data_IF_456718087101
#
_entry.id   IF_456718087101
#
_cell.length_a   1.000
_cell.length_b   1.000
_cell.length_c   1.000
_cell.angle_alpha   90.00
_cell.angle_beta   90.00
_cell.angle_gamma   90.00
#
_symmetry.space_group_name_H-M   'P 1'
#
loop_
_entity.id
_entity.type
_entity.pdbx_description
1 polymer ?
#
# COMPACT_ATOMS: atom_id res chain seq x y z
N UNK A 1 0.85 61.63 16.74
CA UNK A 1 2.49 61.19 17.68
C UNK A 1 2.45 60.40 16.49
N UNK A 2 2.89 60.29 14.98
CA UNK A 2 3.81 59.21 14.23
C UNK A 2 5.09 58.82 14.62
N UNK A 3 5.27 57.65 14.30
CA UNK A 3 6.71 56.99 14.16
C UNK A 3 6.90 56.48 13.03
N UNK A 4 7.47 57.02 12.12
CA UNK A 4 8.00 56.45 10.18
C UNK A 4 9.29 55.53 11.03
N UNK A 5 9.19 54.26 10.83
CA UNK A 5 10.70 53.49 10.47
C UNK A 5 10.97 53.35 8.77
N UNK A 6 12.20 53.68 8.72
CA UNK A 6 12.74 53.76 7.53
C UNK A 6 13.30 52.35 7.17
N UNK A 7 12.95 51.69 5.85
CA UNK A 7 13.75 50.66 5.29
C UNK A 7 15.24 51.33 4.83
N UNK A 8 15.99 50.26 5.02
CA UNK A 8 17.49 50.52 4.21
C UNK A 8 17.26 49.18 3.40
N UNK A 9 17.42 49.14 1.99
CA UNK A 9 17.93 48.91 1.09
C UNK A 9 19.73 48.36 0.83
N UNK A 10 20.01 47.11 1.11
CA UNK A 10 21.71 46.69 0.94
C UNK A 10 21.72 45.65 -0.14
N UNK A 11 22.36 46.35 -1.04
CA UNK A 11 22.86 45.54 -2.12
C UNK A 11 24.06 44.51 -1.62
N UNK A 12 24.71 43.48 -1.97
CA UNK A 12 25.45 43.08 -2.37
C UNK A 12 26.04 42.54 -3.44
N UNK A 13 27.32 42.98 -4.06
CA UNK A 13 27.81 42.76 -5.09
C UNK A 13 28.85 41.30 -4.94
N UNK A 14 28.52 40.40 -5.72
CA UNK A 14 29.08 39.39 -5.54
C UNK A 14 30.65 39.39 -6.44
N UNK A 15 32.19 39.47 -6.31
CA UNK A 15 32.73 39.46 -7.32
C UNK A 15 33.23 37.75 -7.49
N UNK A 16 33.24 37.81 -8.70
CA UNK A 16 34.23 36.13 -9.33
C UNK A 16 35.68 36.58 -9.65
N UNK A 17 36.28 35.61 -9.07
CA UNK A 17 38.03 35.42 -9.25
C UNK A 17 37.67 34.00 -9.67
N UNK A 18 38.06 33.94 -11.22
CA UNK A 18 38.83 32.56 -11.64
C UNK A 18 40.16 32.69 -11.61
N UNK A 19 40.70 31.32 -11.32
CA UNK A 19 41.65 31.03 -11.47
C UNK A 19 41.88 29.98 -12.20
N UNK A 20 42.88 29.76 -13.84
CA UNK A 20 42.76 28.22 -14.59
C UNK A 20 44.66 28.55 -13.68
N UNK A 21 44.83 26.65 -14.00
CA UNK A 21 46.05 26.49 -14.31
C UNK A 21 46.11 25.17 -15.08
N UNK A 22 46.71 25.33 -15.89
CA UNK A 22 46.81 23.80 -16.87
C UNK A 22 48.19 23.53 -16.29
N UNK A 23 48.59 22.10 -16.59
CA UNK A 23 49.63 21.41 -16.85
C UNK A 23 49.82 20.22 -15.91
N UNK A 24 50.59 19.25 -16.59
CA UNK A 24 51.24 18.38 -17.69
C UNK A 24 51.38 17.41 -17.39
N UNK A 25 51.17 16.16 -18.71
CA UNK A 25 51.08 14.87 -19.15
C UNK A 25 52.84 14.12 -18.86
N UNK A 26 53.05 13.23 -18.28
CA UNK A 26 54.15 12.30 -18.55
C UNK A 26 53.65 11.25 -17.94
N UNK A 27 54.01 9.93 -19.31
CA UNK A 27 53.53 8.81 -19.17
C UNK A 27 55.23 8.16 -19.03
N UNK A 28 54.60 6.73 -19.31
CA UNK A 28 55.78 5.58 -19.44
C UNK A 28 56.46 5.24 -17.93
N UNK A 29 56.38 3.90 -17.24
CA UNK A 29 56.19 2.58 -17.64
C UNK A 29 56.05 1.29 -17.65
N UNK A 30 55.72 0.12 -18.49
CA UNK A 30 55.18 -1.16 -17.94
C UNK A 30 55.99 -2.05 -16.77
N UNK A 31 55.22 -2.47 -16.08
CA UNK A 31 55.61 -4.13 -15.82
C UNK A 31 54.57 -4.86 -16.09
N UNK A 32 55.03 -6.29 -16.32
CA UNK A 32 54.83 -7.40 -16.47
C UNK A 32 53.69 -8.00 -15.58
N UNK A 33 52.61 -9.00 -16.33
CA UNK A 33 51.68 -9.73 -15.58
C UNK A 33 51.74 -10.74 -15.49
N UNK A 34 51.43 -10.91 -14.10
CA UNK A 34 51.57 -12.36 -13.15
C UNK A 34 50.28 -13.17 -13.31
N UNK A 35 49.83 -14.03 -13.24
CA UNK A 35 48.23 -14.72 -13.87
C UNK A 35 48.07 -15.07 -12.72
N UNK A 36 46.57 -14.44 -12.88
CA UNK A 36 45.42 -14.65 -11.92
C UNK A 36 44.95 -15.78 -11.72
N UNK A 37 44.87 -16.79 -10.92
CA UNK A 37 44.07 -17.93 -10.39
C UNK A 37 43.22 -17.22 -10.52
N UNK A 38 41.84 -18.47 -11.32
CA UNK A 38 40.58 -18.25 -11.26
C UNK A 38 40.19 -18.44 -10.61
N UNK A 39 39.37 -18.11 -9.33
CA UNK A 39 38.20 -18.15 -8.69
C UNK A 39 36.98 -17.75 -9.24
N UNK A 40 36.14 -19.69 -9.64
CA UNK A 40 35.04 -19.70 -9.80
C UNK A 40 34.02 -19.56 -9.18
N UNK A 41 34.14 -18.28 -8.38
CA UNK A 41 33.05 -18.02 -7.81
C UNK A 41 31.64 -17.51 -8.95
N UNK A 42 30.64 -18.69 -8.78
CA UNK A 42 29.28 -18.75 -9.10
C UNK A 42 28.69 -17.52 -8.40
N UNK A 43 28.44 -16.42 -8.97
CA UNK A 43 27.70 -15.66 -8.04
C UNK A 43 26.18 -16.34 -8.45
N UNK A 44 25.47 -16.66 -7.41
CA UNK A 44 24.29 -16.82 -7.37
C UNK A 44 23.20 -15.44 -7.34
N UNK A 45 22.56 -15.65 -8.70
CA UNK A 45 22.01 -13.98 -8.30
C UNK A 45 20.69 -13.37 -7.53
N UNK A 46 20.97 -14.30 -6.06
CA UNK A 46 19.71 -14.38 -5.21
C UNK A 46 20.49 -13.45 -3.94
N UNK A 47 21.87 -12.83 -3.73
CA UNK A 47 22.49 -12.53 -2.91
C UNK A 47 22.90 -11.14 -2.80
N UNK A 48 22.66 -10.25 -4.18
CA UNK A 48 22.85 -9.06 -4.90
C UNK A 48 22.29 -8.04 -3.40
N UNK A 49 22.85 -7.06 -3.25
CA UNK A 49 22.56 -5.78 -1.98
C UNK A 49 21.84 -6.43 -0.85
N UNK A 50 22.43 -7.79 -0.50
CA UNK A 50 22.05 -8.74 0.99
C UNK A 50 23.32 -8.13 2.22
N UNK A 51 23.42 -7.41 3.07
CA UNK A 51 24.23 -7.33 3.86
C UNK A 51 25.17 -8.93 4.45
N UNK A 52 26.30 -9.22 3.88
CA UNK A 52 27.05 -10.36 4.57
C UNK A 52 26.65 -10.42 5.89
N UNK A 53 26.61 -9.74 6.87
CA UNK A 53 26.04 -9.81 8.23
C UNK A 53 25.01 -10.44 8.53
N UNK A 54 24.09 -10.58 7.49
CA UNK A 54 22.73 -10.47 7.50
C UNK A 54 22.22 -12.13 7.38
N UNK A 55 23.22 -12.99 6.91
CA UNK A 55 22.97 -14.04 6.88
C UNK A 55 23.88 -14.81 8.19
N UNK A 56 24.45 -14.15 8.82
CA UNK A 56 24.62 -15.06 10.56
C UNK A 56 23.42 -14.31 11.45
N UNK A 57 22.73 -13.35 11.61
CA UNK A 57 22.03 -12.05 12.25
C UNK A 57 20.39 -13.32 11.95
N UNK A 58 20.18 -13.38 13.69
CA UNK A 58 19.18 -14.52 13.73
C UNK A 58 18.27 -13.47 15.28
N UNK A 59 18.74 -12.57 15.27
CA UNK A 59 17.90 -11.14 16.05
C UNK A 59 16.27 -11.72 16.09
N UNK A 60 15.67 -11.18 17.40
CA UNK A 60 14.73 -11.71 17.44
C UNK A 60 14.24 -13.12 17.02
N UNK A 61 15.37 -14.49 16.92
CA UNK A 61 14.93 -16.14 16.16
C UNK A 61 15.20 -16.46 17.66
N UNK A 62 14.52 -17.21 18.11
CA UNK A 62 15.06 -18.58 19.22
C UNK A 62 14.41 -19.61 18.98
N UNK A 63 14.87 -20.71 19.08
CA UNK A 63 14.37 -22.28 19.25
C UNK A 63 12.90 -22.62 19.26
N UNK A 64 12.21 -22.34 19.66
CA UNK A 64 10.58 -21.83 19.75
C UNK A 64 10.41 -20.90 19.31
N UNK A 65 10.62 -19.64 18.82
CA UNK A 65 9.70 -18.63 18.47
C UNK A 65 10.17 -17.87 17.53
N UNK A 66 9.77 -16.69 16.96
CA UNK A 66 9.84 -15.77 15.72
C UNK A 66 9.32 -14.80 16.13
N UNK A 67 9.99 -13.64 16.61
CA UNK A 67 9.36 -12.29 17.25
C UNK A 67 9.16 -11.13 15.98
N UNK A 68 8.60 -10.59 15.77
CA UNK A 68 8.13 -10.01 14.63
C UNK A 68 7.29 -8.42 15.08
N UNK A 69 8.03 -7.36 14.52
CA UNK A 69 7.21 -6.23 14.69
C UNK A 69 6.64 -5.77 13.79
N UNK A 70 5.35 -5.27 14.46
CA UNK A 70 4.31 -4.30 13.74
C UNK A 70 4.33 -2.94 14.12
N UNK A 71 4.62 -1.93 13.45
CA UNK A 71 4.80 -0.68 13.47
C UNK A 71 3.67 0.14 12.83
N UNK A 72 2.35 0.64 13.61
CA UNK A 72 1.17 1.12 13.27
C UNK A 72 0.78 2.63 13.76
N UNK A 73 0.10 3.46 12.91
CA UNK A 73 -0.02 4.48 13.44
C UNK A 73 -2.12 3.88 13.86
N UNK A 74 -1.93 3.48 15.49
CA UNK A 74 -2.91 3.29 16.09
C UNK A 74 -4.12 4.25 16.49
N UNK A 75 -3.45 5.47 16.57
CA UNK A 75 -3.84 7.05 16.94
C UNK A 75 -5.38 6.76 16.42
N UNK A 76 -5.76 7.62 17.23
CA UNK A 76 -7.49 7.83 16.51
C UNK A 76 -8.04 6.62 15.91
N UNK A 77 -7.96 5.54 16.29
CA UNK A 77 -8.18 4.42 15.24
C UNK A 77 -7.96 3.61 14.14
N UNK A 78 -6.76 4.71 13.26
CA UNK A 78 -6.91 4.93 11.73
C UNK A 78 -6.79 3.71 11.63
N UNK A 79 -5.37 3.03 12.18
CA UNK A 79 -4.65 1.90 10.87
C UNK A 79 -4.83 0.32 12.55
N UNK A 80 -5.80 0.65 13.18
CA UNK A 80 -6.01 -0.80 14.31
C UNK A 80 -6.21 -1.95 13.44
N UNK A 81 -6.89 -2.00 12.28
CA UNK A 81 -7.01 -3.08 11.65
C UNK A 81 -5.61 -3.99 10.72
N UNK A 82 -4.35 -2.57 10.57
CA UNK A 82 -3.18 -3.47 10.29
C UNK A 82 -2.28 -4.22 11.63
N UNK A 83 -2.82 -3.84 12.83
CA UNK A 83 -2.14 -4.60 13.88
C UNK A 83 -2.93 -6.09 14.16
N UNK A 84 -4.51 -5.81 13.87
CA UNK A 84 -5.27 -6.74 14.45
C UNK A 84 -5.14 -7.77 13.00
N UNK A 85 -4.94 -7.62 12.43
CA UNK A 85 -4.66 -8.74 10.52
C UNK A 85 -3.24 -9.26 10.93
N UNK A 86 -2.80 -8.73 11.44
CA UNK A 86 -0.71 -9.16 11.82
C UNK A 86 -1.04 -10.30 12.76
N UNK A 87 -1.69 -9.85 13.65
CA UNK A 87 -1.78 -10.86 15.27
C UNK A 87 -3.16 -11.74 15.14
N UNK A 88 -4.24 -11.68 13.95
CA UNK A 88 -5.25 -12.29 13.18
C UNK A 88 -4.53 -13.91 12.16
N UNK A 89 -3.40 -13.30 11.81
CA UNK A 89 -2.37 -14.19 11.24
C UNK A 89 -1.68 -15.41 11.80
N UNK A 90 -0.91 -14.44 12.65
CA UNK A 90 -0.28 -14.93 13.80
C UNK A 90 -0.51 -15.94 14.56
N UNK A 91 -1.87 -15.68 14.99
CA UNK A 91 -2.78 -16.98 15.52
C UNK A 91 -3.26 -18.09 14.85
N UNK A 92 -3.56 -17.76 14.00
CA UNK A 92 -3.90 -18.84 12.68
C UNK A 92 -2.59 -19.62 12.52
N UNK A 93 -1.29 -19.19 12.18
CA UNK A 93 -0.42 -19.84 11.82
C UNK A 93 0.24 -20.69 13.36
N UNK A 94 0.12 -20.11 14.50
CA UNK A 94 0.34 -20.55 15.62
C UNK A 94 -0.65 -21.81 15.65
N UNK A 95 -1.72 -21.58 15.36
CA UNK A 95 -2.59 -22.78 15.55
C UNK A 95 -2.91 -24.29 14.56
N UNK A 96 -1.80 -23.84 14.24
CA UNK A 96 -1.33 -25.01 13.02
C UNK A 96 0.04 -25.49 13.32
N UNK A 97 0.71 -25.40 14.24
CA UNK A 97 2.22 -25.74 14.99
C UNK A 97 3.39 -24.52 14.89
N UNK A 98 2.54 -23.42 13.90
CA UNK A 98 3.64 -22.04 13.19
C UNK A 98 4.61 -22.50 12.69
N UNK A 99 5.70 -22.34 12.10
CA UNK A 99 6.56 -22.10 10.76
C UNK A 99 8.06 -22.73 11.18
N UNK A 100 7.75 -23.67 10.94
CA UNK A 100 9.41 -25.06 11.26
C UNK A 100 9.55 -24.78 12.40
N UNK A 101 8.63 -25.58 13.10
CA UNK A 101 8.89 -25.53 14.41
C UNK A 101 8.52 -24.55 15.30
N UNK A 102 8.56 -23.26 15.09
CA UNK A 102 8.07 -21.91 16.24
C UNK A 102 7.13 -21.33 15.71
N UNK A 103 6.69 -20.84 16.70
CA UNK A 103 5.73 -19.68 17.01
C UNK A 103 5.98 -18.27 16.76
N UNK A 104 4.82 -17.90 15.38
CA UNK A 104 5.16 -16.47 15.93
C UNK A 104 4.26 -15.72 16.81
N UNK A 105 5.21 -14.51 17.49
CA UNK A 105 5.06 -13.31 18.27
C UNK A 105 4.95 -12.26 17.48
N UNK A 106 4.49 -11.20 18.32
CA UNK A 106 3.66 -10.34 17.82
C UNK A 106 3.85 -8.84 18.84
N UNK A 107 5.19 -8.21 18.12
CA UNK A 107 5.34 -6.80 18.83
C UNK A 107 4.68 -5.73 18.16
N UNK A 108 3.79 -5.08 19.22
CA UNK A 108 3.31 -3.76 18.44
C UNK A 108 3.54 -2.73 18.97
N UNK A 109 3.84 -1.75 18.51
CA UNK A 109 3.87 -0.54 18.42
C UNK A 109 3.16 0.76 17.50
N UNK A 110 2.88 1.78 18.40
CA UNK A 110 2.40 3.04 17.99
C UNK A 110 2.95 4.08 17.95
N UNK A 111 2.74 4.62 16.61
CA UNK A 111 3.40 5.42 16.44
C UNK A 111 2.98 6.78 16.53
N UNK A 112 1.82 6.88 17.09
CA UNK A 112 0.99 7.80 18.03
C UNK A 112 0.78 9.07 16.55
N UNK A 113 0.85 8.62 15.35
CA UNK A 113 0.77 9.51 14.42
C UNK A 113 1.88 10.73 14.33
N UNK A 114 3.01 10.20 14.86
CA UNK A 114 4.11 11.04 14.72
C UNK A 114 5.53 10.44 14.48
N UNK A 115 6.09 11.14 13.49
CA UNK A 115 7.21 10.64 12.93
C UNK A 115 8.44 10.13 13.72
N UNK A 116 8.77 11.16 14.95
CA UNK A 116 9.68 10.58 15.80
C UNK A 116 9.23 9.13 16.34
N UNK A 117 8.50 9.45 17.29
CA UNK A 117 8.06 7.92 17.45
C UNK A 117 7.84 6.58 16.38
N UNK A 118 7.44 6.90 15.26
CA UNK A 118 7.77 6.02 14.19
C UNK A 118 9.19 5.40 14.18
N UNK A 119 9.79 6.36 14.12
CA UNK A 119 11.09 6.20 13.91
C UNK A 119 11.61 5.59 14.72
N UNK A 120 11.33 5.29 16.22
CA UNK A 120 12.41 4.63 17.43
C UNK A 120 11.32 3.46 17.78
N UNK A 121 10.19 3.37 17.11
CA UNK A 121 9.06 1.91 16.83
C UNK A 121 10.20 1.04 15.75
N UNK A 122 10.64 1.72 14.92
CA UNK A 122 11.53 1.44 14.07
C UNK A 122 12.74 0.76 14.37
N UNK A 123 13.11 1.72 15.14
CA UNK A 123 14.67 1.20 15.60
C UNK A 123 14.75 0.36 16.73
N UNK A 124 13.16 0.23 17.66
CA UNK A 124 13.04 -0.95 18.44
C UNK A 124 12.77 -2.34 17.50
N UNK A 125 12.26 -2.74 16.17
CA UNK A 125 11.68 -3.70 15.94
C UNK A 125 13.28 -4.03 15.34
N UNK A 126 14.60 -3.10 14.60
CA UNK A 126 15.54 -3.58 14.07
C UNK A 126 16.52 -4.09 15.23
N UNK A 127 16.16 -4.01 16.53
CA UNK A 127 17.25 -4.04 17.72
C UNK A 127 16.60 -5.67 18.74
N UNK A 128 15.31 -6.06 18.20
CA UNK A 128 14.72 -6.96 18.89
C UNK A 128 14.05 -7.99 17.98
N UNK A 129 13.45 -7.35 16.82
CA UNK A 129 12.75 -8.47 16.40
C UNK A 129 13.38 -8.69 15.16
N UNK A 130 13.12 -9.80 14.81
CA UNK A 130 13.30 -10.55 13.79
C UNK A 130 13.07 -9.70 11.80
N UNK A 131 12.20 -9.53 11.86
CA UNK A 131 11.35 -8.60 10.83
C UNK A 131 10.33 -7.48 11.33
N UNK A 132 10.10 -6.53 9.77
CA UNK A 132 8.83 -5.47 10.34
C UNK A 132 7.83 -6.41 9.73
N UNK A 133 6.86 -6.80 10.30
CA UNK A 133 5.74 -7.45 9.31
C UNK A 133 4.32 -6.91 9.69
N UNK A 134 3.97 -6.25 8.50
CA UNK A 134 2.04 -5.82 8.41
C UNK A 134 1.65 -4.59 9.09
N UNK A 135 2.70 -3.96 9.41
CA UNK A 135 2.62 -2.64 10.08
C UNK A 135 1.98 -1.13 8.84
N UNK A 136 0.85 -0.47 9.08
CA UNK A 136 0.36 0.51 8.18
C UNK A 136 0.51 1.49 9.09
N UNK A 137 1.65 3.08 8.64
CA UNK A 137 1.54 4.40 9.05
C UNK A 137 1.61 5.04 7.86
N UNK A 138 0.94 6.26 8.93
CA UNK A 138 1.01 7.60 7.92
C UNK A 138 2.75 8.48 7.98
N UNK A 139 3.58 7.75 8.98
CA UNK A 139 4.34 7.84 9.03
C UNK A 139 6.04 7.25 8.40
N UNK A 140 5.61 6.39 8.08
CA UNK A 140 6.86 5.42 7.56
C UNK A 140 7.99 5.96 6.96
N UNK A 141 7.99 7.17 6.57
CA UNK A 141 9.03 7.85 5.89
C UNK A 141 10.10 7.83 7.13
N UNK A 142 9.92 8.28 8.23
CA UNK A 142 10.55 8.33 9.39
C UNK A 142 11.36 6.72 9.81
N UNK A 143 10.41 5.68 9.71
CA UNK A 143 10.65 4.67 9.81
C UNK A 143 11.72 4.19 8.51
N UNK A 144 11.66 4.74 7.16
CA UNK A 144 12.15 4.15 6.17
C UNK A 144 13.35 4.55 6.37
N UNK A 145 13.85 5.70 6.98
CA UNK A 145 15.62 5.68 7.44
C UNK A 145 16.26 5.28 8.33
N UNK A 146 15.45 4.61 9.09
CA UNK A 146 16.16 3.27 10.05
C UNK A 146 16.23 2.30 9.35
N UNK A 147 15.28 1.80 8.74
CA UNK A 147 15.43 0.70 7.47
C UNK A 147 16.45 0.70 6.99
N UNK A 148 16.80 1.93 5.98
CA UNK A 148 17.63 2.12 5.04
C UNK A 148 19.00 1.68 5.93
N UNK A 149 19.50 2.66 6.90
CA UNK A 149 20.59 2.41 7.59
C UNK A 149 20.64 0.78 8.20
N UNK A 150 19.76 0.10 8.33
CA UNK A 150 19.67 -1.73 8.58
C UNK A 150 19.43 -2.54 7.51
N UNK A 151 19.67 -2.60 6.55
CA UNK A 151 19.77 -3.07 5.18
C UNK A 151 19.30 -4.88 5.76
N UNK A 152 19.65 -5.18 6.63
CA UNK A 152 19.75 -6.51 6.82
C UNK A 152 18.41 -6.99 7.66
N UNK A 153 17.88 -5.81 8.06
CA UNK A 153 16.11 -6.29 8.61
C UNK A 153 15.11 -6.52 7.37
N UNK A 154 14.49 -7.48 7.59
CA UNK A 154 13.60 -7.77 6.53
C UNK A 154 12.09 -7.12 6.74
N UNK A 155 11.41 -6.31 5.82
CA UNK A 155 10.57 -5.42 5.62
C UNK A 155 9.25 -6.30 5.01
N UNK A 156 8.39 -7.24 5.67
CA UNK A 156 7.12 -7.58 5.15
C UNK A 156 5.94 -6.62 5.17
N UNK A 157 5.87 -5.40 4.52
CA UNK A 157 4.78 -4.71 4.84
C UNK A 157 4.18 -4.02 3.81
N UNK A 158 3.03 -3.43 3.69
CA UNK A 158 2.25 -2.56 3.02
C UNK A 158 2.67 -0.94 2.84
N UNK A 159 4.06 -0.38 2.65
CA UNK A 159 4.31 0.87 2.72
C UNK A 159 3.43 1.99 2.13
N UNK A 160 2.93 3.32 2.87
CA UNK A 160 2.09 4.19 2.23
C UNK A 160 3.16 4.85 1.95
N UNK A 161 4.50 5.23 1.54
CA UNK A 161 5.48 5.79 0.91
C UNK A 161 6.10 5.14 -0.36
N UNK A 162 6.62 5.40 -1.17
CA UNK A 162 6.96 5.21 -2.50
C UNK A 162 8.73 5.04 -1.63
N UNK A 163 9.24 6.00 -0.76
CA UNK A 163 10.78 5.67 0.12
C UNK A 163 10.76 4.37 0.82
N UNK A 164 9.62 4.21 1.51
CA UNK A 164 9.52 3.29 2.14
C UNK A 164 9.41 1.92 0.98
N UNK A 165 8.57 1.87 0.24
CA UNK A 165 8.17 0.68 -0.24
C UNK A 165 9.60 0.33 -1.58
N UNK A 166 10.54 1.29 -1.91
CA UNK A 166 11.47 1.20 -2.82
C UNK A 166 12.51 0.78 -1.95
N UNK A 167 12.81 0.78 -0.74
CA UNK A 167 13.96 0.04 -0.32
C UNK A 167 14.60 -1.47 -0.28
N UNK A 168 15.66 -1.55 -0.44
CA UNK A 168 16.19 -2.95 -1.01
C UNK A 168 15.87 -4.23 -0.33
N UNK A 169 15.17 -4.02 1.09
CA UNK A 169 14.97 -4.86 2.13
C UNK A 169 13.37 -4.59 2.35
N UNK A 170 12.24 -3.58 1.45
CA UNK A 170 11.06 -4.12 1.98
C UNK A 170 10.39 -4.78 0.70
N UNK A 171 9.65 -5.70 1.17
CA UNK A 171 8.90 -6.46 0.30
C UNK A 171 7.26 -6.28 0.38
N UNK A 172 6.37 -6.05 -0.77
CA UNK A 172 5.15 -6.32 -0.03
C UNK A 172 4.18 -7.07 -0.64
N UNK A 173 3.07 -7.34 -0.07
CA UNK A 173 2.35 -8.08 -0.81
C UNK A 173 1.50 -7.03 -1.74
N UNK A 174 1.28 -5.81 -1.58
CA UNK A 174 0.75 -5.47 -2.74
C UNK A 174 1.80 -3.89 -2.62
N UNK A 175 2.95 -3.63 -3.63
CA UNK A 175 3.59 -2.63 -3.56
C UNK A 175 2.96 -1.31 -3.96
N UNK A 176 4.07 -0.96 -3.38
CA UNK A 176 3.06 0.87 -3.81
C UNK A 176 4.02 1.19 -5.02
N UNK A 177 2.99 1.76 -5.70
CA UNK A 177 3.37 2.38 -7.23
C UNK A 177 2.23 3.30 -7.33
N UNK A 178 3.17 4.79 -7.64
CA UNK A 178 2.56 5.77 -8.40
C UNK A 178 1.84 5.25 -9.86
N UNK A 179 0.32 5.21 -9.74
CA UNK A 179 -0.11 5.15 -11.02
C UNK A 179 -1.44 4.31 -10.62
N UNK A 180 -2.20 4.14 -11.97
CA UNK A 180 -3.67 3.22 -12.02
C UNK A 180 -3.59 1.81 -12.59
N UNK A 181 -4.61 1.24 -12.21
CA UNK A 181 -4.93 -0.23 -13.09
C UNK A 181 -5.71 0.42 -14.10
N UNK A 182 -5.25 0.33 -15.60
CA UNK A 182 -6.47 0.95 -16.70
C UNK A 182 -7.60 -0.14 -16.58
N UNK A 183 -7.70 -1.65 -16.59
CA UNK A 183 -8.96 -2.53 -16.51
C UNK A 183 -9.77 -2.12 -15.92
N UNK A 184 -10.30 -1.45 -14.59
CA UNK A 184 -11.79 -0.86 -14.43
C UNK A 184 -11.87 0.84 -14.98
N UNK A 185 -11.28 1.57 -15.47
CA UNK A 185 -11.13 2.82 -16.26
C UNK A 185 -11.73 2.00 -17.90
N UNK A 186 -11.22 1.22 -17.70
CA UNK A 186 -11.55 0.92 -19.83
C UNK A 186 -12.98 0.30 -19.49
N UNK A 187 -13.68 -0.64 -18.32
CA UNK A 187 -14.62 -1.03 -17.88
C UNK A 187 -15.67 -0.02 -17.67
N UNK A 188 -15.44 1.01 -16.95
CA UNK A 188 -16.66 2.09 -16.81
C UNK A 188 -16.67 3.40 -18.26
N UNK A 189 -15.47 3.63 -18.66
CA UNK A 189 -15.70 3.56 -20.08
C UNK A 189 -16.54 2.73 -21.26
N UNK A 190 -16.21 1.47 -21.32
CA UNK A 190 -17.14 0.93 -21.67
C UNK A 190 -18.79 1.19 -21.37
N UNK A 191 -19.38 1.29 -19.93
CA UNK A 191 -20.34 0.88 -19.58
C UNK A 191 -20.85 2.20 -19.66
N UNK A 192 -20.42 3.07 -19.21
CA UNK A 192 -20.54 4.87 -19.23
C UNK A 192 -19.88 5.88 -20.33
N UNK A 193 -19.77 5.34 -21.76
CA UNK A 193 -18.85 6.02 -22.25
C UNK A 193 -19.28 8.02 -22.62
N UNK A 194 -20.19 7.94 -22.43
CA UNK A 194 -20.71 9.99 -22.34
C UNK A 194 -20.07 10.29 -20.66
N UNK A 195 -20.27 9.93 -20.04
CA UNK A 195 -20.61 10.40 -18.60
C UNK A 195 -18.80 10.27 -18.03
N UNK A 196 -17.93 9.19 -18.74
CA UNK A 196 -16.28 9.55 -18.27
C UNK A 196 -16.11 10.83 -19.00
N UNK A 197 -16.68 11.41 -19.87
CA UNK A 197 -16.22 13.09 -20.04
C UNK A 197 -16.57 13.81 -19.03
N UNK A 198 -17.20 13.68 -18.24
CA UNK A 198 -17.47 14.33 -17.00
C UNK A 198 -17.33 13.89 -16.00
N UNK A 199 -15.86 13.16 -16.01
CA UNK A 199 -15.47 12.44 -14.49
C UNK A 199 -15.35 13.78 -13.36
N UNK A 200 -15.39 13.40 -12.24
CA UNK A 200 -15.07 14.14 -11.01
C UNK A 200 -14.63 13.01 -9.96
N UNK A 201 -13.61 13.90 -9.27
CA UNK A 201 -12.97 13.33 -7.83
C UNK A 201 -13.01 14.01 -6.69
N UNK A 202 -13.06 13.04 -5.70
CA UNK A 202 -13.32 14.22 -4.21
C UNK A 202 -11.84 13.83 -3.59
N UNK A 203 -10.65 14.36 -3.22
CA UNK A 203 -9.70 13.62 -2.16
C UNK A 203 -9.17 14.10 -1.03
N UNK A 204 -8.67 12.89 0.02
CA UNK A 204 -8.58 13.89 0.94
C UNK A 204 -7.11 14.59 0.87
N UNK A 205 -6.84 15.62 1.50
CA UNK A 205 -6.02 16.40 1.24
C UNK A 205 -4.57 15.78 2.26
N UNK A 206 -4.10 14.63 1.59
CA UNK A 206 -3.30 14.05 2.39
C UNK A 206 -2.20 13.55 1.51
N UNK A 207 -0.35 13.60 1.90
CA UNK A 207 0.07 13.66 0.48
C UNK A 207 -0.08 11.96 -0.11
N UNK A 208 0.27 11.08 0.71
CA UNK A 208 0.21 9.70 0.01
C UNK A 208 -1.34 9.80 -0.96
N UNK A 209 -2.85 9.90 -0.47
CA UNK A 209 -3.52 10.62 -1.73
C UNK A 209 -3.60 11.19 -2.58
N UNK A 210 -3.00 12.42 -2.74
CA UNK A 210 -2.64 13.68 -3.73
C UNK A 210 -1.78 12.63 -4.41
N UNK A 211 -0.94 12.22 -3.61
CA UNK A 211 0.07 11.08 -4.93
C UNK A 211 -0.70 10.01 -5.41
N UNK A 212 -1.05 9.55 -5.67
CA UNK A 212 -2.09 8.36 -6.06
C UNK A 212 -3.06 8.54 -6.60
N UNK A 213 -3.63 10.09 -6.31
CA UNK A 213 -4.77 10.40 -7.01
C UNK A 213 -4.39 11.09 -8.72
N UNK A 214 -3.17 11.67 -8.33
CA UNK A 214 -2.08 12.24 -9.56
C UNK A 214 -1.93 11.10 -10.67
N UNK A 215 -1.49 9.82 -9.99
CA UNK A 215 -1.37 8.36 -10.61
C UNK A 215 -2.54 8.08 -11.31
N UNK A 216 -3.40 8.09 -10.69
CA UNK A 216 -5.23 7.56 -11.05
C UNK A 216 -5.89 8.58 -12.11
N UNK A 217 -6.08 9.74 -12.11
CA UNK A 217 -5.94 10.61 -12.82
C UNK A 217 -5.14 10.97 -14.59
N UNK A 218 -3.77 10.58 -13.89
CA UNK A 218 -3.05 10.29 -15.21
C UNK A 218 -3.49 9.26 -16.18
N UNK A 219 -3.87 8.17 -15.67
CA UNK A 219 -4.51 6.79 -16.19
C UNK A 219 -5.56 7.05 -16.45
N UNK A 220 -6.59 7.75 -15.90
CA UNK A 220 -8.10 8.09 -16.52
C UNK A 220 -7.66 9.42 -18.09
N UNK A 221 -6.56 9.89 -17.87
CA UNK A 221 -6.36 11.19 -19.17
C UNK A 221 -5.69 10.09 -20.30
N UNK A 222 -4.51 8.94 -19.98
CA UNK A 222 -4.70 7.65 -20.84
C UNK A 222 -5.58 6.99 -21.60
N UNK A 223 -6.64 7.03 -20.85
CA UNK A 223 -8.16 6.03 -21.17
C UNK A 223 -9.22 6.82 -21.83
N UNK A 224 -8.34 8.00 -21.90
CA UNK A 224 -9.82 9.31 -22.72
C UNK A 224 -10.36 10.17 -21.63
N UNK A 225 -10.56 9.69 -20.22
CA UNK A 225 -11.75 10.71 -19.55
C UNK A 225 -11.10 12.21 -19.78
N UNK A 226 -12.25 12.85 -19.48
CA UNK A 226 -12.00 14.45 -19.26
C UNK A 226 -13.08 14.05 -17.65
N UNK A 227 -12.15 14.83 -16.61
CA UNK A 227 -12.06 15.45 -15.56
C UNK A 227 -12.40 16.52 -15.31
N UNK A 228 -13.61 17.18 -14.68
CA UNK A 228 -14.20 18.32 -14.90
C UNK A 228 -13.96 18.42 -13.14
N UNK A 229 -14.09 17.99 -12.43
CA UNK A 229 -13.97 18.14 -10.87
C UNK A 229 -12.60 17.43 -10.56
N UNK A 230 -12.29 18.22 -9.49
CA UNK A 230 -10.70 17.65 -9.08
C UNK A 230 -10.55 18.15 -7.75
N UNK A 231 -11.23 18.00 -6.42
CA UNK A 231 -11.03 19.05 -5.45
C UNK A 231 -10.36 18.01 -4.34
N UNK A 232 -9.56 18.98 -3.01
CA UNK A 232 -9.16 18.05 -1.55
C UNK A 232 -10.01 18.49 -0.98
N UNK A 233 -10.34 17.76 -0.04
CA UNK A 233 -10.92 18.00 1.64
C UNK A 233 -9.87 17.87 2.92
N UNK A 234 -10.29 18.72 3.65
CA UNK A 234 -9.55 18.68 4.82
C UNK A 234 -10.12 17.37 5.54
N UNK A 235 -9.41 16.89 6.21
CA UNK A 235 -9.48 15.49 7.44
C UNK A 235 -10.23 15.86 8.45
N UNK A 236 -10.71 17.56 8.80
CA UNK A 236 -11.27 17.57 9.85
C UNK A 236 -12.98 17.78 9.28
N UNK A 237 -12.84 17.68 7.85
CA UNK A 237 -14.26 18.51 7.00
C UNK A 237 -15.42 17.37 7.57
N UNK A 238 -16.89 17.90 7.48
CA UNK A 238 -17.66 16.83 8.33
C UNK A 238 -19.13 17.51 7.10
N UNK A 239 -19.06 18.44 6.54
CA UNK A 239 -20.07 18.81 5.74
C UNK A 239 -19.34 19.27 4.37
N UNK A 240 -20.17 18.40 3.09
CA UNK A 240 -19.61 18.47 2.25
C UNK A 240 -20.61 18.98 0.93
N UNK A 241 -21.74 19.67 1.80
CA UNK A 241 -22.64 20.63 0.95
C UNK A 241 -22.01 20.97 0.11
N UNK A 242 -20.76 22.14 -0.17
CA UNK A 242 -20.27 22.99 -1.02
C UNK A 242 -20.06 21.96 -1.81
N UNK A 243 -18.93 21.06 -1.76
CA UNK A 243 -18.35 20.32 -2.67
C UNK A 243 -19.81 19.39 -3.53
N UNK A 244 -20.70 19.26 -3.22
CA UNK A 244 -21.62 19.08 -3.94
C UNK A 244 -22.16 19.86 -4.86
N UNK A 245 -22.51 20.88 -4.33
CA UNK A 245 -23.09 22.28 -5.47
C UNK A 245 -21.63 22.60 -6.63
N UNK A 246 -20.57 22.56 -6.17
CA UNK A 246 -19.83 22.40 -6.99
C UNK A 246 -19.38 21.66 -8.13
N UNK A 247 -19.42 20.15 -7.65
CA UNK A 247 -19.55 19.16 -9.12
C UNK A 247 -20.99 19.04 -9.34
N UNK A 248 -22.12 19.53 -9.15
CA UNK A 248 -23.60 19.56 -9.87
C UNK A 248 -22.80 20.81 -11.02
N UNK A 249 -22.12 22.09 -10.45
CA UNK A 249 -22.21 23.37 -11.45
C UNK A 249 -20.91 22.32 -12.59
N UNK A 250 -20.21 21.64 -11.91
CA UNK A 250 -18.89 20.92 -12.49
C UNK A 250 -19.65 20.10 -13.73
N UNK A 251 -20.80 19.75 -13.55
CA UNK A 251 -21.61 18.76 -14.65
C UNK A 251 -20.94 17.11 -14.30
N UNK A 252 -20.47 16.81 -13.24
CA UNK A 252 -20.19 15.60 -13.03
C UNK A 252 -21.77 14.57 -13.33
N UNK A 253 -20.75 13.19 -13.85
CA UNK A 253 -21.80 12.71 -14.36
C UNK A 253 -21.00 11.09 -13.63
N UNK A 254 -20.33 10.94 -13.56
CA UNK A 254 -19.37 9.91 -12.70
C UNK A 254 -18.11 10.52 -11.87
N UNK A 255 -18.28 9.76 -10.54
CA UNK A 255 -17.78 10.35 -9.12
C UNK A 255 -16.45 8.98 -8.79
N UNK A 256 -15.21 9.45 -8.60
CA UNK A 256 -15.01 8.97 -7.59
C UNK A 256 -14.27 9.43 -6.59
N UNK A 257 -14.58 8.02 -5.79
CA UNK A 257 -14.56 8.27 -4.06
C UNK A 257 -13.52 7.57 -3.60
N UNK A 258 -12.24 7.04 -4.05
CA UNK A 258 -11.41 6.29 -4.12
C UNK A 258 -10.56 6.50 -3.13
N UNK A 259 -9.76 7.75 -3.28
CA UNK A 259 -8.74 7.87 -2.62
C UNK A 259 -9.07 8.38 -1.44
N UNK A 260 -9.83 8.32 -0.34
CA UNK A 260 -10.19 8.62 1.21
C UNK A 260 -10.76 7.11 1.73
N UNK A 261 -10.88 7.23 3.07
CA UNK A 261 -11.33 6.29 4.09
C UNK A 261 -13.16 6.55 3.70
N UNK A 262 -13.89 5.30 4.71
CA UNK A 262 -15.27 5.05 4.60
C UNK A 262 -16.09 5.86 4.99
N UNK A 263 -15.84 6.62 6.05
CA UNK A 263 -16.46 7.83 6.56
C UNK A 263 -16.84 9.08 6.05
N UNK A 264 -15.81 9.40 5.02
CA UNK A 264 -15.98 10.29 4.40
C UNK A 264 -16.50 10.18 3.28
N UNK A 265 -16.72 9.02 2.67
CA UNK A 265 -17.70 9.11 1.47
C UNK A 265 -18.73 8.94 1.78
N UNK A 266 -19.03 8.11 3.15
CA UNK A 266 -20.14 8.30 3.63
C UNK A 266 -21.45 9.72 4.11
N UNK A 267 -20.20 10.62 4.58
CA UNK A 267 -20.74 12.01 4.29
C UNK A 267 -21.01 12.57 3.13
N UNK A 268 -19.64 12.29 2.17
CA UNK A 268 -20.12 12.85 0.66
C UNK A 268 -21.79 12.24 0.02
N UNK A 269 -22.24 10.73 0.42
CA UNK A 269 -23.17 10.22 -0.10
C UNK A 269 -24.13 11.16 0.43
N UNK A 270 -24.21 11.39 1.65
CA UNK A 270 -25.49 12.12 3.01
C UNK A 270 -26.02 13.20 1.66
N UNK A 271 -24.74 14.11 1.59
CA UNK A 271 -25.03 15.74 0.70
C UNK A 271 -25.11 15.08 -0.35
N UNK A 272 -24.59 14.24 -1.22
CA UNK A 272 -25.00 14.32 -2.67
C UNK A 272 -26.95 13.67 -2.54
N UNK A 273 -27.38 13.22 -1.65
CA UNK A 273 -28.59 12.18 -1.58
C UNK A 273 -29.73 13.50 -1.16
N UNK A 274 -28.65 14.40 0.09
CA UNK A 274 -29.69 15.54 0.48
C UNK A 274 -29.86 16.79 -0.42
N UNK A 275 -28.87 16.58 -1.93
CA UNK A 275 -29.47 17.68 -2.63
C UNK A 275 -29.98 17.02 -3.58
N UNK A 276 -30.41 15.87 -4.11
CA UNK A 276 -30.72 15.25 -4.91
C UNK A 276 -29.84 15.21 -6.09
N UNK A 277 -28.98 15.21 -6.35
CA UNK A 277 -27.70 14.74 -7.13
C UNK A 277 -27.16 12.94 -6.94
N UNK A 278 -27.09 12.91 -8.29
CA UNK A 278 -27.44 11.34 -8.54
C UNK A 278 -26.27 10.81 -9.52
N UNK A 279 -24.71 11.20 -9.18
CA UNK A 279 -24.18 10.44 -10.43
C UNK A 279 -23.52 9.23 -10.21
N UNK A 280 -22.98 8.29 -11.04
CA UNK A 280 -22.22 7.23 -10.64
C UNK A 280 -21.18 6.70 -10.17
N UNK A 281 -21.33 6.47 -8.70
CA UNK A 281 -20.31 6.50 -7.71
C UNK A 281 -19.63 5.49 -7.87
N UNK A 282 -18.13 5.58 -7.71
CA UNK A 282 -17.41 4.43 -8.05
C UNK A 282 -16.41 4.66 -6.56
N UNK A 283 -16.33 3.43 -5.84
CA UNK A 283 -15.43 3.37 -4.41
C UNK A 283 -14.13 2.56 -5.10
N UNK A 284 -13.34 2.35 -4.33
CA UNK A 284 -11.95 1.47 -4.26
C UNK A 284 -11.66 0.84 -2.56
N UNK A 285 -10.78 0.31 -2.49
CA UNK A 285 -10.56 -0.95 -1.76
C UNK A 285 -10.55 0.03 0.01
N UNK A 286 -10.09 0.73 -0.33
CA UNK A 286 -10.20 2.14 0.89
C UNK A 286 -11.66 2.48 1.74
N UNK A 287 -12.45 2.42 0.73
CA UNK A 287 -13.71 2.33 1.11
C UNK A 287 -14.68 1.20 1.43
N UNK A 288 -14.55 0.29 0.99
CA UNK A 288 -14.90 -1.01 0.90
C UNK A 288 -15.12 -1.29 2.34
N UNK A 289 -16.11 -1.32 2.50
CA UNK A 289 -16.33 -1.78 4.67
C UNK A 289 -17.66 -1.38 4.25
N UNK A 290 -18.54 -2.75 5.32
CA UNK A 290 -19.41 -2.32 6.43
C UNK A 290 -20.27 -1.51 6.35
N UNK A 291 -19.08 -0.16 6.96
CA UNK A 291 -19.48 0.97 7.53
C UNK A 291 -19.90 1.86 6.55
N UNK A 292 -19.67 1.41 5.02
CA UNK A 292 -19.88 2.46 4.23
C UNK A 292 -21.27 2.52 3.39
N UNK A 293 -22.07 1.42 3.61
CA UNK A 293 -23.61 1.39 3.84
C UNK A 293 -24.40 2.07 5.14
N UNK A 294 -24.16 1.36 6.41
CA UNK A 294 -24.55 1.93 7.90
C UNK A 294 -24.75 3.31 7.43
N UNK A 295 -23.31 3.89 7.06
CA UNK A 295 -23.17 4.95 7.75
C UNK A 295 -23.68 5.99 6.22
N UNK A 296 -23.77 6.10 5.06
CA UNK A 296 -24.31 6.46 4.19
C UNK A 296 -25.67 6.85 4.40
N UNK A 297 -26.02 6.33 5.85
CA UNK A 297 -27.63 5.99 5.91
C UNK A 297 -28.76 5.06 4.95
N UNK A 298 -28.13 3.83 4.89
CA UNK A 298 -28.16 2.37 4.38
C UNK A 298 -28.64 2.44 2.80
N UNK A 299 -29.06 1.11 2.92
CA UNK A 299 -28.93 0.17 1.41
C UNK A 299 -29.65 1.08 0.59
N UNK A 300 -30.59 2.02 0.64
CA UNK A 300 -31.52 3.36 -0.58
C UNK A 300 -30.37 3.89 -0.72
N UNK A 301 -29.15 4.34 -0.19
CA UNK A 301 -28.54 5.73 -0.05
C UNK A 301 -27.43 5.53 -1.40
N UNK A 302 -26.80 4.21 -1.13
CA UNK A 302 -26.07 3.99 -1.70
C UNK A 302 -26.23 2.53 -3.25
N UNK A 303 -27.39 2.44 -3.38
CA UNK A 303 -28.13 1.49 -4.64
C UNK A 303 -27.24 1.66 -6.05
N UNK A 304 -26.64 1.14 -6.30
CA UNK A 304 -26.15 1.09 -7.62
C UNK A 304 -25.01 1.52 -7.95
N UNK A 305 -24.19 2.71 -6.71
CA UNK A 305 -22.75 2.21 -6.32
C UNK A 305 -22.01 1.14 -7.18
N UNK A 306 -20.55 1.18 -7.64
CA UNK A 306 -19.72 0.37 -7.99
C UNK A 306 -18.66 0.32 -6.94
N UNK A 307 -17.73 -0.51 -6.91
CA UNK A 307 -16.34 -0.91 -6.25
C UNK A 307 -15.83 -1.34 -7.45
N UNK A 308 -14.40 -0.89 -7.22
CA UNK A 308 -12.91 -1.40 -8.04
C UNK A 308 -12.40 -1.77 -6.81
N UNK A 309 -11.57 -2.79 -6.76
CA UNK A 309 -10.20 -3.07 -6.46
C UNK A 309 -9.58 -4.19 -6.93
N UNK A 310 -8.25 -4.08 -6.39
CA UNK A 310 -7.41 -5.00 -6.38
C UNK A 310 -7.57 -6.29 -6.09
N UNK A 311 -8.65 -6.14 -4.98
CA UNK A 311 -8.65 -7.29 -3.59
C UNK A 311 -10.21 -8.21 -4.21
N UNK A 312 -10.06 -9.36 -3.97
CA UNK A 312 -11.49 -10.29 -3.40
C UNK A 312 -12.36 -9.38 -2.58
N UNK A 313 -13.26 -9.87 -2.49
CA UNK A 313 -14.37 -9.29 -1.40
C UNK A 313 -14.23 -10.09 0.01
N UNK A 314 -13.51 -9.54 0.46
CA UNK A 314 -12.68 -9.98 2.24
C UNK A 314 -13.87 -9.84 3.10
N UNK A 315 -14.79 -8.97 3.05
CA UNK A 315 -15.66 -8.69 4.17
C UNK A 315 -16.27 -9.83 4.46
N UNK A 316 -17.02 -10.80 3.27
CA UNK A 316 -17.70 -11.92 3.47
C UNK A 316 -18.22 -12.52 2.48
N UNK A 317 -18.63 -11.54 1.25
CA UNK A 317 -19.19 -12.16 0.25
C UNK A 317 -18.48 -13.10 -0.55
N UNK A 318 -17.54 -13.41 -0.97
CA UNK A 318 -16.71 -14.50 -1.49
C UNK A 318 -16.61 -15.62 -0.41
N UNK A 319 -16.63 -15.46 1.00
CA UNK A 319 -16.52 -16.88 1.76
C UNK A 319 -17.27 -17.76 1.55
N UNK A 320 -18.01 -18.36 0.91
CA UNK A 320 -18.55 -19.36 0.41
C UNK A 320 -17.97 -19.43 -0.60
N UNK A 321 -17.40 -19.34 -1.42
CA UNK A 321 -16.58 -19.58 -2.35
C UNK A 321 -15.08 -19.08 -2.49
N UNK A 322 -14.99 -18.73 -1.66
CA UNK A 322 -12.63 -18.29 -1.32
C UNK A 322 -12.97 -18.73 0.11
N UNK A 323 -12.11 -20.19 0.07
CA UNK A 323 -11.93 -20.42 1.67
C UNK A 323 -11.01 -19.67 2.23
N UNK A 324 -9.97 -18.90 1.33
CA UNK A 324 -9.31 -17.30 2.02
C UNK A 324 -9.57 -16.92 3.19
N UNK A 325 -11.35 -16.33 2.52
CA UNK A 325 -11.95 -15.44 2.87
C UNK A 325 -12.73 -15.35 3.95
N UNK A 326 -12.52 -16.86 4.49
CA UNK A 326 -13.34 -17.38 5.17
C UNK A 326 -12.44 -17.42 6.51
N UNK A 327 -11.43 -17.85 5.76
CA UNK A 327 -10.05 -18.32 6.84
C UNK A 327 -9.38 -17.02 7.68
N UNK A 328 -9.28 -15.80 6.85
CA UNK A 328 -8.88 -14.67 7.17
C UNK A 328 -10.62 -13.99 8.01
N UNK A 329 -11.43 -13.92 8.05
CA UNK A 329 -12.68 -13.44 8.77
C UNK A 329 -12.73 -14.39 10.13
N UNK A 330 -12.36 -15.57 10.02
CA UNK A 330 -12.89 -16.05 10.91
C UNK A 330 -11.84 -16.11 12.11
N UNK A 331 -10.29 -15.99 11.69
CA UNK A 331 -8.95 -15.57 12.63
C UNK A 331 -9.50 -14.00 13.49
N UNK A 332 -9.45 -13.12 12.75
CA UNK A 332 -9.92 -11.60 12.64
C UNK A 332 -10.97 -11.81 13.67
N UNK A 333 -12.00 -12.25 13.75
CA UNK A 333 -12.89 -12.18 15.03
C UNK A 333 -12.47 -12.85 15.84
N UNK A 334 -11.72 -14.63 16.09
CA UNK A 334 -11.25 -15.23 17.49
C UNK A 334 -10.27 -14.02 17.81
N UNK A 335 -9.31 -12.90 16.96
CA UNK A 335 -8.21 -11.81 17.96
C UNK A 335 -8.95 -11.01 18.16
N UNK A 336 -9.73 -10.50 18.16
CA UNK A 336 -10.80 -9.14 18.01
C UNK A 336 -12.08 -9.50 17.56
N UNK A 337 -12.84 -9.67 18.71
CA UNK A 337 -14.26 -10.34 18.60
C UNK A 337 -15.07 -8.96 18.24
N UNK A 338 -16.07 -9.06 17.22
CA UNK A 338 -16.89 -8.00 17.01
C UNK A 338 -16.01 -6.61 16.06
N UNK A 339 -14.71 -6.97 15.55
CA UNK A 339 -13.66 -5.95 15.30
C UNK A 339 -14.99 -5.86 13.38
N UNK A 340 -14.72 -4.92 13.04
CA UNK A 340 -15.35 -5.03 12.06
C UNK A 340 -13.97 -4.53 10.54
N UNK A 341 -13.01 -5.55 9.69
CA UNK A 341 -12.14 -5.93 9.16
C UNK A 341 -12.17 -4.23 7.80
N UNK A 342 -10.90 -3.64 7.91
CA UNK A 342 -11.20 -3.24 6.51
C UNK A 342 -9.80 -3.68 5.74
N UNK A 343 -9.48 -2.37 5.03
CA UNK A 343 -8.28 -2.53 3.88
C UNK A 343 -7.10 -3.37 4.37
N UNK A 344 -6.67 -2.17 5.84
CA UNK A 344 -5.26 -2.28 6.54
C UNK A 344 -5.46 -3.52 7.42
N UNK A 345 -6.70 -4.54 7.55
CA UNK A 345 -6.87 -5.51 8.06
C UNK A 345 -6.20 -6.29 7.28
N UNK A 346 -6.73 -5.99 6.00
CA UNK A 346 -6.45 -7.64 4.95
C UNK A 346 -4.32 -7.29 5.13
N UNK A 347 -4.07 -6.05 4.83
CA UNK A 347 -2.51 -5.80 4.51
C UNK A 347 -2.04 -6.67 5.59
N UNK A 348 -2.16 -6.31 6.66
CA UNK A 348 -1.44 -7.15 8.28
C UNK A 348 -1.20 -8.47 8.03
N UNK A 349 -2.73 -9.03 7.48
CA UNK A 349 -2.93 -10.58 7.17
C UNK A 349 -2.34 -11.00 6.07
N UNK A 350 -2.49 -10.66 4.83
CA UNK A 350 -1.31 -10.72 3.68
C UNK A 350 -0.11 -10.53 4.15
N UNK A 351 0.70 -9.57 4.78
CA UNK A 351 2.08 -9.26 4.72
C UNK A 351 2.40 -10.37 5.95
N UNK A 352 1.47 -11.14 6.66
CA UNK A 352 2.18 -12.36 7.60
C UNK A 352 2.17 -13.43 6.37
N UNK A 353 1.39 -13.45 5.62
CA UNK A 353 1.15 -14.39 4.78
C UNK A 353 2.49 -14.35 3.75
N UNK A 354 3.12 -13.61 3.44
CA UNK A 354 4.28 -13.20 2.23
C UNK A 354 5.23 -13.41 3.19
N UNK A 355 5.10 -13.31 4.49
CA UNK A 355 6.44 -13.58 5.41
C UNK A 355 6.78 -14.87 5.80
N UNK A 356 5.57 -15.60 5.86
CA UNK A 356 5.86 -17.11 5.91
C UNK A 356 5.98 -17.89 4.65
N UNK A 357 5.79 -17.76 3.73
CA UNK A 357 6.25 -18.21 2.44
C UNK A 357 7.94 -17.91 2.42
N UNK A 358 8.58 -16.86 2.81
CA UNK A 358 9.46 -16.66 3.12
C UNK A 358 10.24 -17.26 4.15
N UNK A 359 9.82 -17.66 5.22
CA UNK A 359 10.62 -18.32 6.37
C UNK A 359 10.18 -19.48 6.15
N UNK A 360 9.05 -20.19 5.85
CA UNK A 360 9.05 -21.74 5.48
C UNK A 360 10.52 -21.85 4.51
N UNK A 361 10.05 -21.18 3.51
CA UNK A 361 11.29 -21.49 2.74
C UNK A 361 12.43 -21.62 2.94
N UNK A 362 13.15 -20.46 4.21
CA UNK A 362 14.70 -20.06 4.91
C UNK A 362 14.75 -21.42 5.63
N UNK A 363 13.50 -22.72 5.72
CA UNK A 363 13.59 -23.79 6.59
C UNK A 363 14.44 -22.90 8.22
N UNK A 364 14.65 -24.42 8.65
CA UNK A 364 14.99 -23.99 10.26
C UNK A 364 15.78 -23.14 10.90
N UNK A 365 17.08 -23.37 9.91
CA UNK A 365 18.58 -22.37 10.05
C UNK A 365 17.92 -20.79 9.71
N UNK A 366 17.13 -20.45 9.99
CA UNK A 366 16.31 -19.27 9.17
C UNK A 366 17.23 -18.02 10.23
N UNK A 367 18.27 -16.98 8.90
CA UNK A 367 19.03 -15.77 9.32
C UNK A 367 18.04 -14.68 8.72
N UNK A 368 18.27 -13.17 9.27
CA UNK A 368 17.35 -12.48 8.23
C UNK A 368 18.07 -12.18 7.21
N UNK A 369 19.48 -12.48 6.34
CA UNK A 369 19.99 -12.70 5.24
C UNK A 369 18.88 -13.79 4.29
N UNK A 370 19.14 -14.90 5.15
CA UNK A 370 18.24 -16.22 3.95
C UNK A 370 16.24 -15.87 4.17
N UNK A 371 16.25 -14.72 5.10
CA UNK A 371 14.80 -14.53 4.66
C UNK A 371 14.67 -13.53 3.43
N UNK A 372 15.70 -12.52 3.31
CA UNK A 372 15.70 -11.49 2.61
C UNK A 372 16.35 -12.19 0.99
N UNK A 373 16.95 -13.34 1.04
CA UNK A 373 17.10 -13.96 -0.23
C UNK A 373 15.56 -14.82 -0.44
N UNK A 374 14.76 -15.19 0.45
CA UNK A 374 13.85 -15.51 -0.08
C UNK A 374 12.76 -14.76 -0.58
N UNK A 375 12.50 -14.09 0.25
CA UNK A 375 11.54 -12.75 -0.09
C UNK A 375 11.91 -12.21 -1.84
N UNK A 376 13.43 -12.09 -2.11
CA UNK A 376 13.73 -11.93 -3.70
C UNK A 376 13.02 -12.52 -4.16
N UNK A 377 12.61 -13.78 -4.34
CA UNK A 377 12.20 -14.99 -5.15
C UNK A 377 10.46 -15.13 -5.39
N UNK A 378 9.81 -14.08 -4.70
CA UNK A 378 8.46 -14.31 -4.45
C UNK A 378 7.81 -13.19 -5.48
N UNK A 379 8.36 -13.70 -7.02
CA UNK A 379 7.33 -13.27 -8.15
C UNK A 379 6.28 -13.25 -8.22
N UNK A 380 5.37 -14.25 -7.75
CA UNK A 380 4.01 -14.00 -7.80
C UNK A 380 3.45 -14.24 -6.31
N UNK A 381 2.54 -13.53 -5.81
CA UNK A 381 2.09 -13.59 -4.73
C UNK A 381 0.19 -12.93 -4.44
N UNK A 382 -0.41 -13.78 -4.10
CA UNK A 382 -1.88 -13.42 -4.19
C UNK A 382 -2.45 -13.59 -3.03
N UNK A 383 -2.07 -14.42 -1.49
CA UNK A 383 -2.29 -14.52 -0.28
C UNK A 383 -3.49 -15.88 -0.56
N UNK A 384 -3.49 -16.58 -1.31
CA UNK A 384 -4.62 -17.58 -1.92
C UNK A 384 -5.57 -16.59 -2.13
N UNK A 385 -5.20 -15.78 -3.14
CA UNK A 385 -6.51 -14.91 -4.42
C UNK A 385 -6.88 -14.11 -3.30
N UNK A 386 -6.98 -13.90 -2.02
CA UNK A 386 -7.22 -12.63 -1.56
C UNK A 386 -6.89 -11.46 -1.89
N UNK A 387 -5.70 -11.30 -2.78
CA UNK A 387 -5.29 -10.59 -3.32
C UNK A 387 -4.65 -10.61 -4.94
N UNK A 388 -5.37 -9.73 -6.04
CA UNK A 388 -4.66 -10.03 -7.30
C UNK A 388 -3.17 -10.02 -7.23
N UNK A 389 -2.56 -11.09 -8.38
CA UNK A 389 -1.37 -11.37 -8.27
C UNK A 389 -0.34 -10.13 -8.15
N UNK A 390 0.44 -10.19 -7.71
CA UNK A 390 1.27 -8.85 -7.56
C UNK A 390 2.83 -9.36 -7.39
N UNK A 391 3.88 -8.84 -7.90
CA UNK A 391 5.45 -9.50 -7.79
C UNK A 391 6.22 -8.74 -6.49
N UNK A 392 6.09 -9.22 -5.44
CA UNK A 392 6.84 -8.55 -4.45
C UNK A 392 8.59 -8.06 -4.61
N UNK A 393 8.93 -9.63 -4.87
CA UNK A 393 10.28 -9.19 -5.65
C UNK A 393 10.79 -8.34 -6.59
N UNK A 394 10.04 -7.72 -7.30
CA UNK A 394 10.29 -6.62 -8.20
C UNK A 394 9.51 -5.29 -8.15
N UNK A 395 9.14 -5.66 -7.18
CA UNK A 395 8.31 -3.95 -6.37
C UNK A 395 7.01 -3.56 -7.49
N UNK A 396 6.52 -4.76 -8.37
CA UNK A 396 5.18 -4.71 -9.07
C UNK A 396 3.83 -4.70 -8.48
N UNK A 397 3.00 -3.71 -8.57
CA UNK A 397 1.60 -3.78 -7.56
C UNK A 397 0.23 -4.77 -9.05
N UNK A 398 -0.21 -5.76 -8.38
CA UNK A 398 -1.29 -6.13 -9.03
C UNK A 398 -1.89 -5.25 -9.98
N UNK A 399 -2.57 -5.72 -11.33
CA UNK A 399 -3.45 -4.89 -11.95
C UNK A 399 -5.06 -5.52 -12.71
N UNK A 400 -4.98 -7.02 -12.14
CA UNK A 400 -6.10 -7.49 -11.74
C UNK A 400 -6.56 -6.76 -11.26
N UNK A 401 -8.28 -6.90 -11.28
CA UNK A 401 -9.09 -6.43 -10.51
C UNK A 401 -10.08 -7.13 -10.15
N UNK A 402 -11.71 -6.47 -9.50
CA UNK A 402 -12.65 -7.17 -9.18
C UNK A 402 -13.64 -5.66 -9.45
N UNK A 403 -14.59 -6.11 -10.13
CA UNK A 403 -15.68 -5.02 -10.37
C UNK A 403 -16.78 -5.75 -9.24
N UNK A 404 -17.08 -4.79 -8.14
CA UNK A 404 -18.53 -4.87 -7.56
C UNK A 404 -20.18 -3.83 -7.74
N UNK A 405 -20.63 -4.21 -7.51
CA UNK A 405 -21.89 -3.01 -7.09
C UNK A 405 -22.70 -3.45 -5.77
N UNK A 406 -23.17 -2.33 -5.61
CA UNK A 406 -24.20 -2.48 -4.08
C UNK A 406 -25.15 -2.33 -4.72
N UNK A 407 -26.25 -3.69 -4.40
CA UNK A 407 -27.56 -3.83 -4.61
C UNK A 407 -28.47 -4.59 -3.14
N UNK A 408 -29.43 -3.42 -2.79
CA UNK A 408 -29.94 -3.76 -1.80
C UNK A 408 -29.03 -4.02 -0.43
N UNK A 409 -28.24 -2.74 -0.66
CA UNK A 409 -27.27 -2.82 0.74
C UNK A 409 -26.41 -4.30 0.94
N UNK A 410 -26.09 -4.86 -0.32
CA UNK A 410 -25.36 -6.15 -0.30
C UNK A 410 -24.02 -5.94 -1.70
N UNK A 411 -22.98 -5.81 -1.32
CA UNK A 411 -22.04 -5.41 -2.61
C UNK A 411 -21.43 -6.97 -2.81
N UNK A 412 -21.79 -6.80 -4.35
CA UNK A 412 -22.20 -8.15 -5.03
C UNK A 412 -21.06 -7.89 -6.00
N UNK A 413 -20.14 -8.74 -6.49
CA UNK A 413 -19.58 -9.03 -8.03
C UNK A 413 -20.41 -9.30 -8.94
N UNK A 414 -19.57 -8.25 -10.28
CA UNK A 414 -21.07 -8.01 -10.79
C UNK A 414 -19.17 -8.30 -12.35
N UNK A 415 -20.07 -8.75 -13.45
CA UNK A 415 -19.33 -8.86 -14.49
C UNK A 415 -17.76 -9.21 -14.60
N UNK A 416 -17.32 -10.15 -13.55
CA UNK A 416 -16.13 -10.68 -13.22
C UNK A 416 -16.28 -12.28 -13.77
N UNK A 417 -14.92 -13.03 -14.27
CA UNK A 417 -15.23 -14.34 -14.26
C UNK A 417 -15.57 -15.12 -12.92
N UNK A 418 -15.45 -16.53 -13.00
CA UNK A 418 -16.31 -17.25 -11.84
C UNK A 418 -14.84 -17.65 -10.97
N UNK A 419 -15.03 -17.64 -9.34
CA UNK A 419 -13.58 -17.70 -8.89
C UNK A 419 -13.19 -19.11 -8.85
N UNK A 420 -13.79 -19.67 -9.30
CA UNK A 420 -13.22 -21.63 -9.27
C UNK A 420 -12.99 -21.87 -10.74
N UNK A 421 -12.87 -20.87 -11.81
CA UNK A 421 -12.19 -20.80 -13.10
C UNK A 421 -11.42 -20.12 -12.66
N UNK A 422 -10.21 -20.34 -13.96
CA UNK A 422 -8.77 -20.05 -13.98
C UNK A 422 -8.39 -18.50 -13.44
N UNK A 423 -9.66 -18.16 -13.49
CA UNK A 423 -8.65 -16.38 -13.41
C UNK A 423 -8.93 -16.18 -11.82
N UNK A 424 -9.42 -17.35 -11.11
CA UNK A 424 -10.21 -16.75 -9.75
C UNK A 424 -11.01 -15.91 -9.20
N UNK A 425 -11.73 -15.52 -10.03
CA UNK A 425 -12.85 -14.50 -10.23
C UNK A 425 -12.59 -12.89 -10.51
N UNK A 426 -10.81 -12.83 -10.92
CA UNK A 426 -10.43 -11.63 -11.38
C UNK A 426 -10.30 -11.27 -12.72
N UNK A 427 -10.71 -10.03 -13.38
CA UNK A 427 -10.66 -9.73 -14.64
C UNK A 427 -8.70 -9.00 -14.78
N UNK A 428 -7.95 -9.55 -15.86
CA UNK A 428 -7.01 -9.11 -15.88
C UNK A 428 -7.04 -8.74 -17.69
N UNK A 429 -7.95 -8.25 -17.98
CA UNK A 429 -8.14 -7.12 -19.02
C UNK A 429 -7.36 -5.76 -18.83
N UNK A 430 -6.45 -5.18 -19.28
CA UNK A 430 -5.70 -3.54 -19.11
C UNK A 430 -4.14 -4.14 -18.34
N UNK A 431 -3.65 -2.94 -17.81
CA UNK A 431 -2.26 -2.87 -17.00
C UNK A 431 -2.31 -2.13 -16.01
N UNK A 432 -1.12 -1.84 -15.62
CA UNK A 432 -0.44 -1.04 -14.43
C UNK A 432 0.21 -0.02 -15.73
N UNK A 433 -0.60 0.98 -15.12
CA UNK A 433 -0.39 2.69 -15.76
C UNK A 433 0.69 3.29 -15.11
N UNK A 434 2.09 3.60 -15.07
CA UNK A 434 2.64 3.75 -14.18
C UNK A 434 3.03 5.88 -14.64
N UNK A 435 2.80 6.56 -13.65
CA UNK A 435 3.08 8.06 -13.66
C UNK A 435 4.67 8.34 -12.80
N UNK A 436 5.35 8.83 -13.00
CA UNK A 436 5.57 9.06 -14.57
C UNK A 436 5.80 7.85 -15.55
N UNK A 437 5.05 7.66 -16.71
CA UNK A 437 5.85 6.89 -17.35
C UNK A 437 7.04 6.10 -17.93
N UNK A 438 7.05 4.84 -17.07
CA UNK A 438 8.23 4.15 -17.23
C UNK A 438 9.01 3.47 -18.73
#
# INVERSE_FOLDING_TARGET
SGTKVRRRSGTLTVAMVGLALAGTLTACSSTKAQPAATSSGGTSSGTAGIPASAFSDTTGLTATSVTVGNVSTLAFGLFKGANIGTQAWSAYVNSTGGINGRKILVDSYDDGYQGAPNKQATEQVAQKDFAAVGGFSLEDTFGATVLAANPAVPNATVSLSQVAGDLPNSFSPDPAAIGWPTGPLQYFKQKFPADVQHAGALVANQPSAITKWGGEKAAMKSQGYNVVYDQQFGITQTDFTQNVVAMRNAGVKILFLEQMPANYAASVIKALNQQDFHPHLVFGASTYSEQLVTDSGGAAAVEGAYVEMVNSLFLGEDASQLPAAKTFQTWVQKVSPGFKPDLYTLFGWLSGQLFTQALQAAGHNATRGSILQQLKKITNFNGNYLIASSNPAQKLPAYCYVIAQIKNGVIQRLDNPPIDGPQHGYRCDGKFYYFPPK
#
